data_IF_445788062134
#
_entry.id   IF_445788062134
#
_cell.length_a   1.000
_cell.length_b   1.000
_cell.length_c   1.000
_cell.angle_alpha   90.00
_cell.angle_beta   90.00
_cell.angle_gamma   90.00
#
_symmetry.space_group_name_H-M   'P 1'
#
loop_
_entity.id
_entity.type
_entity.pdbx_description
1 polymer ?
#
# COMPACT_ATOMS: atom_id res chain seq x y z
N UNK A 1 28.45 -12.23 -31.64
CA UNK A 1 27.69 -12.10 -30.28
C UNK A 1 28.38 -12.84 -29.00
N UNK A 2 29.59 -12.05 -28.37
CA UNK A 2 30.34 -13.26 -27.72
C UNK A 2 30.16 -13.07 -26.39
N UNK A 3 30.67 -14.22 -25.59
CA UNK A 3 30.52 -14.22 -24.60
C UNK A 3 30.35 -13.18 -23.46
N UNK A 4 31.44 -12.33 -23.74
CA UNK A 4 31.77 -10.90 -22.87
C UNK A 4 30.41 -10.46 -23.40
N UNK A 5 29.58 -10.40 -24.26
CA UNK A 5 28.66 -9.08 -24.29
C UNK A 5 27.32 -9.73 -23.03
N UNK A 6 27.10 -11.02 -23.41
CA UNK A 6 26.57 -11.35 -22.27
C UNK A 6 26.13 -11.36 -21.14
N UNK A 7 27.62 -11.49 -20.48
CA UNK A 7 28.05 -11.61 -19.59
C UNK A 7 27.97 -10.40 -18.39
N UNK A 8 28.51 -8.88 -19.65
CA UNK A 8 28.11 -7.63 -19.15
C UNK A 8 26.98 -7.20 -18.58
N UNK A 9 25.90 -8.10 -19.89
CA UNK A 9 24.76 -7.69 -19.88
C UNK A 9 24.10 -8.30 -18.25
N UNK A 10 24.63 -9.11 -17.56
CA UNK A 10 23.84 -10.11 -16.57
C UNK A 10 24.45 -9.57 -15.15
N UNK A 11 25.46 -9.06 -15.53
CA UNK A 11 26.31 -7.55 -14.69
C UNK A 11 25.49 -6.86 -14.12
N UNK A 12 25.42 -5.76 -15.03
CA UNK A 12 24.50 -4.73 -14.83
C UNK A 12 23.06 -5.28 -14.63
N UNK A 13 22.40 -6.02 -15.33
CA UNK A 13 20.83 -6.64 -14.47
C UNK A 13 20.97 -6.66 -13.06
N UNK A 14 22.19 -7.47 -12.48
CA UNK A 14 22.55 -7.62 -11.07
C UNK A 14 22.89 -6.80 -10.22
N UNK A 15 23.19 -6.13 -10.86
CA UNK A 15 23.41 -4.45 -10.03
C UNK A 15 22.34 -3.38 -9.85
N UNK A 16 21.56 -3.67 -10.97
CA UNK A 16 19.95 -2.53 -11.09
C UNK A 16 19.52 -3.27 -9.59
N UNK A 17 19.31 -4.95 -9.86
CA UNK A 17 18.38 -5.60 -8.62
C UNK A 17 19.21 -4.90 -7.35
N UNK A 18 20.78 -4.86 -7.20
CA UNK A 18 21.35 -4.31 -5.99
C UNK A 18 20.98 -3.66 -5.77
N UNK A 19 20.57 -2.47 -6.44
CA UNK A 19 20.34 -1.08 -6.06
C UNK A 19 18.63 -1.22 -5.35
N UNK A 20 17.97 -1.73 -5.63
CA UNK A 20 16.92 -2.08 -5.51
C UNK A 20 16.13 -2.71 -3.99
N UNK A 21 17.57 -3.74 -4.15
CA UNK A 21 17.58 -4.10 -2.47
C UNK A 21 18.04 -3.27 -1.70
N UNK A 22 19.34 -2.43 -1.77
CA UNK A 22 19.85 -1.47 -1.21
C UNK A 22 18.69 -0.49 -0.22
N UNK A 23 18.01 -0.04 -1.46
CA UNK A 23 16.87 1.23 -1.04
C UNK A 23 15.59 0.59 -0.71
N UNK A 24 15.18 -0.79 -0.57
CA UNK A 24 13.90 -1.50 -0.12
C UNK A 24 14.71 -1.90 1.49
N UNK A 25 15.90 -2.04 1.57
CA UNK A 25 16.68 -2.43 3.10
C UNK A 25 16.95 -1.03 3.77
N UNK A 26 16.96 0.00 3.05
CA UNK A 26 17.14 1.24 3.91
C UNK A 26 15.61 1.97 4.44
N UNK A 27 13.89 1.12 3.73
CA UNK A 27 12.82 1.66 4.37
C UNK A 27 12.88 1.38 5.88
N UNK A 28 11.98 2.37 6.49
CA UNK A 28 11.63 1.90 8.07
C UNK A 28 10.80 0.20 7.84
N UNK A 29 10.63 -0.15 9.14
CA UNK A 29 10.07 -1.25 9.37
C UNK A 29 8.49 -1.60 8.98
N UNK A 30 7.88 -0.64 9.24
CA UNK A 30 6.78 -0.05 8.23
C UNK A 30 6.24 -0.60 6.98
N UNK A 31 7.50 -0.78 5.87
CA UNK A 31 6.92 -0.76 4.85
C UNK A 31 7.11 -2.09 4.55
N UNK A 32 7.27 -3.70 5.61
CA UNK A 32 7.47 -4.72 5.54
C UNK A 32 6.67 -5.59 4.64
N UNK A 33 5.37 -4.75 4.48
CA UNK A 33 4.61 -5.73 3.21
C UNK A 33 5.10 -5.43 2.15
N UNK A 34 5.10 -4.12 1.60
CA UNK A 34 5.82 -3.71 0.02
C UNK A 34 6.77 -4.54 -0.15
N UNK A 35 8.17 -4.11 1.05
CA UNK A 35 8.99 -5.09 0.53
C UNK A 35 9.02 -6.39 -0.26
N UNK A 36 8.24 -7.10 1.01
CA UNK A 36 8.02 -8.68 0.62
C UNK A 36 7.40 -8.70 -1.11
N UNK A 37 6.45 -7.55 -1.01
CA UNK A 37 5.69 -7.64 -2.36
C UNK A 37 7.01 -7.35 -3.25
N UNK A 38 7.30 -6.33 -3.29
CA UNK A 38 8.60 -6.01 -4.35
C UNK A 38 9.21 -7.23 -4.96
N UNK A 39 9.34 -7.90 -4.00
CA UNK A 39 10.38 -8.99 -4.12
C UNK A 39 9.65 -9.99 -4.95
N UNK A 40 8.43 -10.15 -4.27
CA UNK A 40 8.13 -11.22 -5.71
C UNK A 40 7.45 -10.99 -7.17
N UNK A 41 7.84 -9.90 -6.88
CA UNK A 41 6.86 -9.00 -8.80
C UNK A 41 8.32 -9.67 -9.86
N UNK A 42 7.49 -10.36 -10.58
CA UNK A 42 8.35 -10.75 -12.04
C UNK A 42 7.50 -9.83 -13.44
N UNK A 43 8.26 -8.84 -14.40
CA UNK A 43 9.57 -8.88 -14.18
C UNK A 43 10.04 -7.85 -12.97
N UNK A 44 11.05 -8.27 -12.19
CA UNK A 44 11.71 -7.36 -10.81
C UNK A 44 11.57 -5.89 -11.14
N UNK A 45 11.15 -4.93 -10.09
CA UNK A 45 11.04 -3.53 -10.57
C UNK A 45 12.23 -3.06 -11.19
N UNK A 46 12.84 -1.88 -11.51
CA UNK A 46 13.77 -0.72 -11.40
C UNK A 46 13.69 -0.10 -10.25
N UNK A 47 14.78 0.90 -10.17
CA UNK A 47 14.90 1.39 -9.10
C UNK A 47 13.84 2.71 -8.84
N UNK A 48 13.54 2.91 -9.73
CA UNK A 48 12.30 3.87 -9.94
C UNK A 48 10.77 3.47 -9.94
N UNK A 49 10.94 2.40 -10.39
CA UNK A 49 9.52 1.77 -10.29
C UNK A 49 8.93 1.26 -8.91
N UNK A 50 9.99 0.86 -8.20
CA UNK A 50 10.28 0.50 -6.22
C UNK A 50 9.72 2.11 -5.98
N UNK A 51 10.87 3.04 -6.06
CA UNK A 51 10.63 4.47 -5.65
C UNK A 51 9.05 5.18 -5.94
N UNK A 52 8.64 4.77 -6.89
CA UNK A 52 7.00 5.12 -6.92
C UNK A 52 6.03 3.95 -6.41
N UNK A 53 6.38 3.15 -5.87
CA UNK A 53 5.59 2.27 -5.05
C UNK A 53 5.32 2.16 -4.09
N UNK A 54 6.66 2.47 -3.61
CA UNK A 54 6.60 3.43 -1.35
C UNK A 54 6.00 5.11 -1.85
N UNK A 55 6.16 5.84 -3.11
CA UNK A 55 5.15 7.22 -2.99
C UNK A 55 3.68 6.71 -2.34
N UNK A 56 3.38 5.55 -3.72
CA UNK A 56 1.92 5.58 -3.24
C UNK A 56 1.77 4.36 -2.14
N UNK A 57 2.71 3.74 -1.94
CA UNK A 57 2.07 3.65 -0.52
C UNK A 57 2.25 4.30 0.46
N UNK A 58 2.99 5.62 0.67
CA UNK A 58 3.25 6.28 1.64
C UNK A 58 1.37 7.53 1.08
N UNK A 59 0.98 8.07 0.22
CA UNK A 59 0.34 8.40 -0.25
C UNK A 59 -1.41 7.87 0.30
N UNK A 60 -1.29 6.68 -0.30
CA UNK A 60 -2.43 5.75 0.46
C UNK A 60 -2.54 5.57 2.04
N UNK A 61 -1.29 5.36 2.89
CA UNK A 61 -1.42 5.13 4.29
C UNK A 61 -2.12 6.60 4.84
N UNK A 62 -1.76 8.00 4.09
CA UNK A 62 -1.68 9.49 4.79
C UNK A 62 -3.63 9.33 4.16
N UNK A 63 -4.02 9.06 3.62
CA UNK A 63 -5.68 9.30 2.92
C UNK A 63 -6.41 8.04 3.80
N UNK A 64 -5.65 6.71 3.98
CA UNK A 64 -6.60 6.12 5.18
C UNK A 64 -6.52 6.57 6.59
N UNK A 65 -5.52 6.88 6.87
CA UNK A 65 -5.27 7.95 8.49
C UNK A 65 -6.68 9.18 8.85
N UNK A 66 -6.86 9.62 7.36
CA UNK A 66 -7.60 10.77 7.03
C UNK A 66 -9.15 9.88 7.16
N UNK A 67 -8.89 9.11 6.29
CA UNK A 67 -10.80 8.31 6.20
C UNK A 67 -11.02 7.70 7.58
N UNK A 68 -9.91 7.62 8.89
CA UNK A 68 -10.19 6.75 9.41
C UNK A 68 -10.82 7.96 10.51
N UNK A 69 -10.06 9.13 10.69
CA UNK A 69 -10.53 10.09 11.46
C UNK A 69 -12.30 10.42 10.75
N UNK A 70 -12.05 10.39 9.67
CA UNK A 70 -13.81 11.06 9.41
C UNK A 70 -14.59 10.23 9.72
N UNK A 71 -14.21 8.60 9.48
CA UNK A 71 -15.93 7.90 9.74
C UNK A 71 -15.84 8.22 11.87
N UNK A 72 -14.62 8.32 12.58
CA UNK A 72 -14.74 8.16 14.00
C UNK A 72 -15.64 9.49 14.12
N UNK A 73 -15.24 10.51 13.85
CA UNK A 73 -16.31 11.88 13.82
C UNK A 73 -17.61 11.78 13.53
N UNK A 74 -18.02 11.32 12.06
CA UNK A 74 -19.23 11.01 11.77
C UNK A 74 -19.93 10.03 12.10
N UNK A 75 -19.42 9.12 12.83
CA UNK A 75 -20.11 7.51 13.68
C UNK A 75 -20.24 7.98 15.22
N UNK A 76 -19.55 9.64 15.75
CA UNK A 76 -19.78 10.15 17.18
C UNK A 76 -21.02 11.12 16.52
N UNK A 77 -21.34 11.59 15.76
CA UNK A 77 -21.96 12.46 14.86
C UNK A 77 -23.50 12.56 14.99
N UNK A 78 -24.19 11.30 15.61
CA UNK A 78 -25.64 11.00 15.41
C UNK A 78 -26.29 11.98 16.36
N UNK A 79 -26.36 13.12 16.03
CA UNK A 79 -27.54 13.47 17.11
C UNK A 79 -28.77 12.58 16.69
N UNK A 80 -28.99 12.53 17.88
CA UNK A 80 -30.65 11.78 18.37
C UNK A 80 -31.56 12.82 17.99
N UNK A 81 -32.17 12.65 16.96
CA UNK A 81 -33.75 13.18 16.62
C UNK A 81 -34.27 11.75 17.09
N UNK A 82 -34.73 11.07 17.79
CA UNK A 82 -36.31 10.23 18.34
C UNK A 82 -36.52 10.67 17.26
N UNK A 83 -36.69 9.48 15.96
CA UNK A 83 -37.44 9.28 14.92
C UNK A 83 -37.35 7.66 14.90
N UNK A 84 -38.50 7.01 15.66
CA UNK A 84 -39.14 5.77 15.51
C UNK A 84 -38.68 4.86 14.71
N UNK A 85 -37.18 4.51 14.45
CA UNK A 85 -36.31 3.73 13.12
C UNK A 85 -37.18 2.08 13.11
N UNK A 86 -38.37 2.40 12.21
CA UNK A 86 -39.26 1.00 12.71
C UNK A 86 -38.74 -0.08 10.72
N UNK A 87 -38.21 -0.92 11.16
CA UNK A 87 -37.12 -1.94 10.16
C UNK A 87 -38.61 -2.12 8.88
N UNK A 88 -38.23 -1.80 7.80
CA UNK A 88 -39.75 -2.02 7.14
C UNK A 88 -39.72 -3.41 6.61
N UNK A 89 -39.05 -4.32 7.16
CA UNK A 89 -38.68 -5.74 6.92
C UNK A 89 -39.22 -6.75 7.59
N UNK A 90 -39.14 -6.25 9.01
CA UNK A 90 -39.42 -6.89 10.68
C UNK A 90 -40.45 -6.15 11.60
N UNK A 91 -41.06 -4.92 10.73
CA UNK A 91 -41.61 -4.47 11.78
C UNK A 91 -41.40 -4.08 13.31
N UNK A 92 -40.65 -4.66 14.02
CA UNK A 92 -40.43 -4.52 15.15
C UNK A 92 -40.14 -3.67 15.56
N UNK A 93 -40.57 -2.74 16.04
CA UNK A 93 -39.53 -1.41 17.43
C UNK A 93 -39.26 -1.91 18.46
N UNK A 94 -38.00 -1.26 18.38
CA UNK A 94 -36.60 -1.84 19.24
C UNK A 94 -37.22 -0.65 20.18
N UNK A 95 -37.25 -1.06 21.69
CA UNK A 95 -37.42 0.12 22.70
C UNK A 95 -36.34 -0.28 23.54
#
# INVERSE_FOLDING_TARGET
MTLDDTYFEKYVALQEKNYVFRFLNGLNKSYQGLRSQVILLKPFPSLDQAYNMVLREESHRSMHLQSTNFTDVAAMAVKRSRQDVKCLKCGKMEN
#
